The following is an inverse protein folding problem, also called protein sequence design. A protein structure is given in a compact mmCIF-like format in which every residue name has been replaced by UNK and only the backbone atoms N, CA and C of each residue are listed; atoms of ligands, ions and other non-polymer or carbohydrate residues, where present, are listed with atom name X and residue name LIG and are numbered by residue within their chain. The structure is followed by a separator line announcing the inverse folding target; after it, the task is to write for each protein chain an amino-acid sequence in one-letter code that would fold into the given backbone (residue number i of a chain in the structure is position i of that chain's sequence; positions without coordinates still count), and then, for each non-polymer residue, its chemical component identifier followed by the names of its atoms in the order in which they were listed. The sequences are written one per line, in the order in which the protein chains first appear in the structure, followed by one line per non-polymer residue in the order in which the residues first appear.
data_IF_884718805384
#
_entry.id   IF_884718805384
#
_cell.length_a   1.000
_cell.length_b   1.000
_cell.length_c   1.000
_cell.angle_alpha   90.00
_cell.angle_beta   90.00
_cell.angle_gamma   90.00
#
_symmetry.space_group_name_H-M   'P 1'
#
loop_
_entity.id
_entity.type
_entity.pdbx_description
1 polymer ?
#
# COMPACT_ATOMS: atom_id res chain seq x y z
N UNK A 1 -27.82 21.40 29.91
CA UNK A 1 -27.22 20.24 30.48
C UNK A 1 -25.92 20.24 29.02
N UNK A 2 -24.42 20.98 29.52
CA UNK A 2 -23.69 21.38 28.10
C UNK A 2 -23.25 19.66 28.15
N UNK A 3 -23.10 18.90 26.84
CA UNK A 3 -22.66 17.99 26.75
C UNK A 3 -21.23 18.07 26.90
N UNK A 4 -20.61 16.66 27.41
CA UNK A 4 -19.04 16.36 27.87
C UNK A 4 -18.64 16.42 26.31
N UNK A 5 -17.58 17.37 26.15
CA UNK A 5 -16.74 17.14 24.94
C UNK A 5 -15.69 16.00 25.25
N UNK A 6 -16.22 14.88 24.66
CA UNK A 6 -15.27 14.06 24.82
C UNK A 6 -14.46 14.16 23.97
N UNK A 7 -12.68 15.28 24.95
CA UNK A 7 -11.34 15.34 23.89
C UNK A 7 -10.50 14.09 23.00
N UNK A 8 -10.06 15.29 22.04
CA UNK A 8 -9.33 14.36 21.09
C UNK A 8 -8.42 13.25 21.88
N UNK A 9 -8.37 12.24 22.00
CA UNK A 9 -7.40 11.90 22.85
C UNK A 9 -5.88 12.25 21.96
N UNK A 10 -5.29 12.92 22.81
CA UNK A 10 -3.99 13.32 22.22
C UNK A 10 -2.49 12.51 22.99
N UNK A 11 -2.18 11.91 21.83
CA UNK A 11 -1.17 10.60 22.29
C UNK A 11 0.20 11.41 22.85
N UNK A 12 0.13 12.75 22.20
CA UNK A 12 1.52 13.74 22.53
C UNK A 12 1.01 14.40 23.83
N UNK A 13 2.09 14.72 25.25
CA UNK A 13 2.34 15.17 26.27
C UNK A 13 1.81 16.66 25.67
N UNK A 14 0.64 17.41 27.27
CA UNK A 14 0.14 18.74 26.98
C UNK A 14 1.58 19.96 27.00
N UNK A 15 2.77 19.56 27.12
CA UNK A 15 3.57 20.30 27.53
C UNK A 15 4.77 20.47 25.77
N UNK A 16 4.39 19.79 25.05
CA UNK A 16 5.10 20.07 23.50
C UNK A 16 3.77 20.35 22.74
N UNK A 17 4.57 21.39 22.42
CA UNK A 17 3.41 22.23 21.56
C UNK A 17 2.63 21.30 20.20
N UNK A 18 1.80 21.76 20.05
CA UNK A 18 1.10 20.64 18.67
C UNK A 18 1.95 21.53 17.58
N UNK A 19 2.64 21.64 17.40
CA UNK A 19 3.10 21.66 16.40
C UNK A 19 2.55 20.88 15.08
N UNK A 20 1.54 21.99 14.30
CA UNK A 20 0.57 21.50 13.81
C UNK A 20 1.35 20.21 12.51
N UNK A 21 0.88 19.30 12.76
CA UNK A 21 1.72 18.04 11.94
C UNK A 21 2.28 18.29 10.39
N UNK A 22 3.46 18.18 10.17
CA UNK A 22 4.08 18.16 8.16
C UNK A 22 2.95 18.95 7.77
N UNK A 23 1.78 18.74 7.75
CA UNK A 23 0.73 19.00 6.80
C UNK A 23 -0.21 20.27 7.16
N UNK A 24 0.46 21.35 8.13
CA UNK A 24 -0.47 22.21 8.81
C UNK A 24 -0.50 23.87 8.06
N UNK A 25 1.30 23.31 7.51
CA UNK A 25 1.25 24.97 6.78
C UNK A 25 0.48 25.22 5.57
N UNK A 26 0.02 23.74 5.07
CA UNK A 26 -1.02 24.20 3.42
C UNK A 26 -2.19 24.37 4.22
N UNK A 27 -2.90 24.14 5.12
CA UNK A 27 -3.82 25.01 5.61
C UNK A 27 -5.53 23.65 4.78
N UNK A 28 -4.91 22.62 4.64
CA UNK A 28 -6.11 21.96 3.43
C UNK A 28 -5.55 21.96 2.56
N UNK A 29 -4.69 22.60 1.84
CA UNK A 29 -4.50 22.52 0.56
C UNK A 29 -3.37 21.43 -0.03
N UNK A 30 -3.54 21.15 -1.46
CA UNK A 30 -2.57 19.98 -1.13
C UNK A 30 -1.60 20.41 -1.39
N UNK A 31 -0.12 19.83 -0.96
CA UNK A 31 1.18 20.34 -1.18
C UNK A 31 1.35 20.29 -2.20
N UNK A 32 2.40 21.74 -2.83
CA UNK A 32 3.06 21.63 -4.47
C UNK A 32 4.49 20.43 -4.52
N UNK A 33 3.94 19.41 -5.67
CA UNK A 33 4.59 18.59 -6.30
C UNK A 33 4.79 18.64 -7.42
N UNK A 34 6.13 18.13 -8.34
CA UNK A 34 6.34 17.90 -9.13
C UNK A 34 5.70 17.49 -10.51
N UNK A 35 5.77 17.62 -11.77
CA UNK A 35 4.17 16.89 -12.49
C UNK A 35 4.65 15.77 -12.62
N UNK A 36 5.85 15.27 -12.70
CA UNK A 36 6.40 13.70 -12.64
C UNK A 36 4.85 12.78 -11.50
N UNK A 37 5.76 13.45 -10.47
CA UNK A 37 4.72 12.65 -9.64
C UNK A 37 3.12 12.56 -9.20
N UNK A 38 3.07 14.14 -9.94
CA UNK A 38 1.50 14.00 -10.12
C UNK A 38 0.63 12.94 -10.96
N UNK A 39 1.48 13.00 -12.53
CA UNK A 39 1.36 11.85 -13.10
C UNK A 39 1.35 9.93 -12.85
N UNK A 40 2.48 10.35 -11.96
CA UNK A 40 3.13 8.66 -11.56
C UNK A 40 1.63 8.15 -10.17
N UNK A 41 1.53 8.90 -9.65
CA UNK A 41 0.18 8.84 -8.70
C UNK A 41 -1.29 8.74 -8.97
N UNK A 42 -1.31 9.68 -10.50
CA UNK A 42 -2.64 9.22 -10.64
C UNK A 42 -3.03 8.46 -12.19
N UNK A 43 -1.82 7.38 -12.02
CA UNK A 43 -1.41 5.89 -12.95
C UNK A 43 -2.80 4.92 -12.61
N UNK A 44 -4.19 5.02 -13.08
CA UNK A 44 -5.18 3.16 -12.62
C UNK A 44 -3.95 2.11 -12.44
N UNK A 45 -4.87 1.34 -11.32
CA UNK A 45 -4.37 0.43 -10.85
C UNK A 45 -5.70 -0.38 -10.96
N UNK A 46 -5.75 -1.50 -11.29
CA UNK A 46 -6.49 -3.02 -10.72
C UNK A 46 -6.47 -3.33 -9.05
N UNK A 47 -7.42 -3.27 -8.03
CA UNK A 47 -7.16 -3.39 -6.89
C UNK A 47 -7.87 -4.96 -6.81
N UNK A 48 -7.33 -6.18 -6.62
CA UNK A 48 -7.75 -7.64 -6.09
C UNK A 48 -7.47 -8.21 -4.86
N UNK A 49 -7.92 -9.26 -4.19
CA UNK A 49 -7.62 -10.06 -2.85
C UNK A 49 -7.53 -11.46 -3.82
N UNK A 50 -6.60 -11.83 -2.78
CA UNK A 50 -6.58 -13.63 -2.41
C UNK A 50 -6.60 -13.85 -1.17
N UNK A 51 -7.10 -14.83 -0.65
CA UNK A 51 -7.33 -15.81 0.65
C UNK A 51 -6.13 -16.11 0.73
N UNK A 52 -5.20 -16.17 1.88
CA UNK A 52 -4.33 -16.82 2.46
C UNK A 52 -4.33 -17.43 4.07
N UNK A 53 -4.12 -18.10 4.48
CA UNK A 53 -4.32 -19.22 5.40
C UNK A 53 -5.28 -18.18 6.51
N UNK A 54 -6.60 -18.06 5.44
CA UNK A 54 -7.87 -17.41 6.16
C UNK A 54 -8.09 -16.11 6.26
N UNK A 55 -7.16 -15.65 5.95
CA UNK A 55 -6.67 -14.03 5.45
C UNK A 55 -6.85 -13.32 4.19
N UNK A 56 -7.94 -12.21 3.76
CA UNK A 56 -7.68 -11.80 2.50
C UNK A 56 -6.56 -10.97 2.64
N UNK A 57 -5.67 -11.08 1.66
CA UNK A 57 -4.44 -10.29 1.46
C UNK A 57 -4.82 -9.46 0.01
N UNK A 58 -4.71 -8.16 0.28
CA UNK A 58 -4.93 -7.06 -1.30
C UNK A 58 -3.58 -7.18 -1.64
N UNK A 59 -3.96 -6.80 -2.91
CA UNK A 59 -2.75 -6.07 -4.02
C UNK A 59 -3.50 -4.89 -4.76
N UNK A 60 -2.52 -4.41 -5.34
CA UNK A 60 -2.56 -3.34 -6.91
C UNK A 60 -1.75 -4.01 -7.71
N UNK A 61 -2.22 -3.72 -9.01
CA UNK A 61 -1.68 -4.51 -10.30
C UNK A 61 -1.54 -3.16 -11.40
N UNK A 62 -0.46 -3.37 -11.43
CA UNK A 62 -0.23 -2.20 -13.15
C UNK A 62 0.22 -2.89 -14.17
N UNK A 63 0.02 -2.36 -15.45
CA UNK A 63 0.75 -2.84 -16.33
C UNK A 63 -0.03 -3.75 -17.30
N UNK A 64 0.45 -4.84 -18.34
CA UNK A 64 -0.13 -5.34 -19.16
C UNK A 64 0.45 -7.30 -18.51
N UNK A 65 -0.91 -7.98 -18.30
CA UNK A 65 -0.32 -9.22 -18.07
C UNK A 65 0.18 -10.25 -19.26
N UNK A 66 0.87 -11.19 -19.29
CA UNK A 66 1.81 -11.93 -20.13
C UNK A 66 3.00 -10.87 -20.50
N UNK A 67 2.68 -9.97 -19.71
CA UNK A 67 4.68 -9.06 -19.43
C UNK A 67 5.65 -9.92 -18.59
N UNK A 68 6.66 -9.36 -18.37
CA UNK A 68 7.56 -10.17 -17.49
C UNK A 68 7.33 -9.71 -15.64
N UNK A 69 6.86 -10.37 -15.14
CA UNK A 69 6.44 -10.05 -13.60
C UNK A 69 7.31 -9.54 -12.77
N UNK A 70 6.54 -8.27 -11.84
CA UNK A 70 7.22 -8.22 -10.98
C UNK A 70 6.51 -7.67 -9.28
N UNK A 71 6.82 -8.18 -8.70
CA UNK A 71 6.36 -8.16 -7.19
C UNK A 71 7.17 -7.46 -6.40
N UNK A 72 6.41 -6.17 -5.97
CA UNK A 72 6.98 -5.22 -5.07
C UNK A 72 6.43 -5.65 -4.01
N UNK A 73 6.99 -5.91 -2.76
CA UNK A 73 7.28 -6.13 -1.43
C UNK A 73 7.46 -4.65 -0.77
N UNK A 74 6.32 -4.27 0.63
CA UNK A 74 6.82 -3.48 1.52
C UNK A 74 7.62 -4.02 2.70
N UNK A 75 7.87 -2.87 3.57
CA UNK A 75 8.22 -3.30 4.71
C UNK A 75 7.36 -3.40 5.96
N UNK A 76 7.98 -3.22 7.40
CA UNK A 76 7.07 -3.24 8.42
C UNK A 76 6.21 -1.87 8.43
N UNK A 77 5.23 -1.59 8.68
CA UNK A 77 4.84 -0.50 9.29
C UNK A 77 4.02 0.21 8.02
N UNK A 78 3.77 -0.33 6.59
CA UNK A 78 3.42 -0.11 5.06
C UNK A 78 2.55 -0.23 4.29
N UNK A 79 2.35 -0.57 3.32
CA UNK A 79 1.12 -1.01 2.54
C UNK A 79 1.47 -0.73 0.99
N UNK A 80 0.64 -1.62 -0.09
CA UNK A 80 1.11 -1.40 -1.00
C UNK A 80 0.90 -0.20 -2.31
N UNK A 81 0.28 1.20 -1.18
CA UNK A 81 0.20 2.64 -1.99
C UNK A 81 1.54 3.16 -1.60
N UNK A 82 2.40 2.58 -1.17
CA UNK A 82 3.78 3.48 -0.88
C UNK A 82 4.35 3.10 -2.21
N UNK A 83 3.95 2.02 -3.02
CA UNK A 83 4.94 2.11 -4.44
C UNK A 83 3.38 2.98 -5.54
N UNK A 84 2.70 3.51 -5.36
CA UNK A 84 2.14 4.32 -5.92
C UNK A 84 2.66 5.11 -6.86
N UNK A 85 3.95 5.75 -6.46
CA UNK A 85 5.01 6.70 -7.40
C UNK A 85 6.00 5.81 -8.03
N UNK A 86 5.96 4.52 -7.33
CA UNK A 86 7.35 3.97 -8.27
C UNK A 86 6.74 2.62 -9.53
N UNK A 87 5.54 2.13 -8.80
CA UNK A 87 5.16 0.85 -9.97
C UNK A 87 4.83 1.48 -11.31
N UNK A 88 3.89 3.00 -11.71
CA UNK A 88 4.15 3.09 -12.93
C UNK A 88 5.00 3.11 -14.02
N UNK A 89 6.51 3.51 -13.27
CA UNK A 89 7.90 3.66 -14.10
C UNK A 89 7.95 2.16 -14.74
N UNK A 90 7.91 0.77 -13.70
CA UNK A 90 7.50 -0.46 -14.58
C UNK A 90 6.76 -0.73 -15.28
N UNK A 91 5.85 -0.36 -15.20
CA UNK A 91 4.26 -0.54 -15.81
C UNK A 91 4.30 -0.38 -17.43
N UNK A 92 5.06 0.17 -17.80
CA UNK A 92 5.65 0.03 -19.42
C UNK A 92 5.66 -1.22 -20.12
N UNK A 93 6.93 -1.93 -19.20
CA UNK A 93 7.56 -3.20 -19.48
C UNK A 93 6.89 -4.34 -18.54
N UNK A 94 6.74 -4.69 -17.46
CA UNK A 94 5.64 -5.15 -16.39
C UNK A 94 4.97 -5.29 -16.50
N UNK A 95 4.13 -6.73 -15.93
CA UNK A 95 3.07 -7.17 -15.29
C UNK A 95 3.86 -7.05 -13.82
N UNK A 96 3.13 -5.55 -12.79
CA UNK A 96 3.43 -4.72 -12.12
C UNK A 96 2.11 -5.31 -10.85
N UNK A 97 2.93 -5.93 -9.95
CA UNK A 97 1.89 -6.04 -8.54
C UNK A 97 2.39 -5.72 -7.40
N UNK A 98 1.90 -4.90 -6.01
CA UNK A 98 1.86 -4.83 -4.92
C UNK A 98 1.02 -5.08 -4.03
N UNK A 99 1.92 -6.25 -3.04
CA UNK A 99 1.02 -6.49 -2.03
C UNK A 99 1.04 -5.51 -0.69
N UNK A 100 -0.68 -6.19 -0.23
CA UNK A 100 -0.52 -5.34 1.20
C UNK A 100 -0.64 -7.07 2.22
N UNK A 101 1.00 -6.90 3.12
CA UNK A 101 0.68 -7.99 4.12
C UNK A 101 -0.67 -7.55 4.61
N UNK A 102 -0.88 -9.43 5.04
CA UNK A 102 -1.90 -9.18 6.06
C UNK A 102 -1.28 -8.63 7.55
N UNK A 103 -2.58 -8.37 8.09
CA UNK A 103 -1.91 -7.41 9.40
C UNK A 103 -1.70 -5.87 9.07
N UNK A 104 -1.88 -5.56 7.72
CA UNK A 104 -0.96 -4.09 7.07
C UNK A 104 -2.39 -3.94 6.12
N UNK A 105 -2.80 -2.15 6.36
CA UNK A 105 -3.20 -1.72 5.38
C UNK A 105 -4.71 -2.31 5.34
N UNK A 106 -5.22 -2.67 4.19
CA UNK A 106 -6.62 -2.82 4.05
C UNK A 106 -6.82 -4.60 3.47
N UNK A 107 -5.48 -5.09 3.92
CA UNK A 107 -5.59 -6.75 4.22
C UNK A 107 -6.70 -7.14 5.45
N UNK A 108 -6.55 -8.22 5.90
CA UNK A 108 -7.23 -8.33 7.15
C UNK A 108 -6.23 -8.97 8.43
N UNK A 109 -6.78 -8.77 9.37
CA UNK A 109 -5.71 -9.06 10.54
C UNK A 109 -5.66 -10.62 10.54
N UNK A 110 -4.43 -11.06 11.30
CA UNK A 110 -4.41 -12.53 12.29
C UNK A 110 -4.00 -12.29 13.59
N UNK A 111 -4.17 -13.24 14.13
CA UNK A 111 -3.91 -13.68 15.53
C UNK A 111 -2.06 -13.66 16.03
N UNK A 112 -1.87 -14.30 14.65
CA UNK A 112 -0.25 -14.60 14.87
C UNK A 112 0.21 -14.40 13.28
N UNK A 113 1.61 -13.99 13.35
CA UNK A 113 2.78 -13.61 12.01
C UNK A 113 3.99 -14.48 12.08
N UNK A 114 4.35 -15.02 11.17
CA UNK A 114 5.50 -15.62 10.90
C UNK A 114 6.11 -15.42 9.38
N UNK A 115 7.13 -15.15 9.21
CA UNK A 115 7.78 -15.26 7.80
C UNK A 115 7.64 -16.48 6.65
N UNK A 116 7.47 -17.67 7.52
CA UNK A 116 6.44 -18.32 5.73
C UNK A 116 5.05 -18.01 5.74
N UNK A 117 4.52 -17.46 6.43
CA UNK A 117 3.14 -17.18 6.03
C UNK A 117 3.09 -15.57 5.19
N UNK A 118 4.38 -14.82 5.66
CA UNK A 118 4.31 -13.71 4.56
C UNK A 118 5.08 -14.24 3.31
N UNK A 119 5.78 -14.95 3.37
CA UNK A 119 6.33 -15.93 1.88
C UNK A 119 5.27 -16.59 1.05
N UNK A 120 4.36 -17.47 1.91
CA UNK A 120 3.46 -17.80 0.66
C UNK A 120 2.21 -16.30 -0.13
N UNK A 121 1.97 -15.62 1.27
CA UNK A 121 1.11 -14.48 0.74
C UNK A 121 1.92 -13.47 -0.67
N UNK A 122 3.68 -13.65 -0.49
CA UNK A 122 4.42 -13.20 -1.83
C UNK A 122 3.80 -13.86 -3.00
N UNK A 123 3.83 -15.23 -2.82
CA UNK A 123 3.80 -16.57 -3.45
C UNK A 123 2.31 -16.00 -4.66
N UNK A 124 1.41 -16.72 -3.40
CA UNK A 124 0.09 -16.27 -3.78
C UNK A 124 -0.51 -15.24 -4.65
N UNK A 125 0.17 -14.16 -3.90
CA UNK A 125 -0.96 -12.47 -4.90
C UNK A 125 0.36 -12.51 -5.86
N UNK A 126 1.72 -12.95 -6.36
CA UNK A 126 2.29 -13.51 -7.61
C UNK A 126 1.45 -14.32 -8.66
N UNK A 127 1.09 -15.27 -7.67
CA UNK A 127 0.09 -16.21 -8.82
C UNK A 127 -1.28 -15.50 -9.42
N UNK A 128 -2.01 -14.98 -8.31
CA UNK A 128 -3.22 -14.20 -8.48
C UNK A 128 -3.02 -12.79 -9.52
N UNK A 129 -2.12 -12.27 -9.47
CA UNK A 129 -1.82 -11.15 -10.03
C UNK A 129 -1.14 -11.74 -11.91
N UNK A 130 -1.23 -12.76 -11.91
CA UNK A 130 -0.62 -13.49 -13.12
C UNK A 130 0.81 -12.93 -13.27
N UNK A 131 1.81 -12.88 -12.38
CA UNK A 131 3.52 -12.54 -12.61
C UNK A 131 3.78 -13.71 -13.28
N UNK A 132 3.80 -14.78 -13.52
CA UNK A 132 4.31 -15.98 -13.57
C UNK A 132 4.00 -16.11 -15.09
N UNK A 133 2.99 -15.59 -15.99
CA UNK A 133 2.33 -15.99 -16.84
C UNK A 133 2.95 -15.33 -18.06
N UNK A 134 3.96 -14.48 -17.46
CA UNK A 134 4.78 -14.01 -18.48
C UNK A 134 6.68 -14.37 -18.98
N UNK A 135 7.25 -13.82 -19.66
CA UNK A 135 9.13 -14.82 -19.52
C UNK A 135 9.72 -13.96 -18.67
N UNK A 136 10.50 -14.84 -18.12
CA UNK A 136 11.12 -14.65 -17.19
C UNK A 136 12.18 -13.83 -18.12
N UNK A 137 12.61 -12.50 -17.78
CA UNK A 137 13.70 -11.59 -18.09
C UNK A 137 15.20 -11.61 -16.83
#
# INVERSE_FOLDING_TARGET
MSGENKGIVRDQPPEIPSEGGPLAEFKGAVPPAPEWFRKAVATPYETASVEVKGANVTYQRWGKRGAPGLLLVHGNGAHAHWWDFIAPYFAEEYNVAAITFAGMGDSDNRDSYNMATFAEEEVAVAEAAGLFDGPTK
#
